data_IF_048496485903
#
_entry.id   IF_048496485903
#
_cell.length_a   1.000
_cell.length_b   1.000
_cell.length_c   1.000
_cell.angle_alpha   90.00
_cell.angle_beta   90.00
_cell.angle_gamma   90.00
#
_symmetry.space_group_name_H-M   'P 1'
#
loop_
_entity.id
_entity.type
_entity.pdbx_description
1 polymer ?
#
# COMPACT_ATOMS: atom_id res chain seq x y z
N UNK A 1 -4.64 11.08 -15.41
CA UNK A 1 -3.41 11.12 -14.54
C UNK A 1 -4.77 10.32 -13.29
N UNK A 2 -3.77 8.72 -12.68
CA UNK A 2 -4.44 8.58 -11.83
C UNK A 2 -3.82 8.95 -9.97
N UNK A 3 -5.24 9.19 -9.14
CA UNK A 3 -4.51 9.51 -7.93
C UNK A 3 -4.73 7.78 -6.80
N UNK A 4 -3.49 7.20 -6.21
CA UNK A 4 -3.63 5.82 -6.25
C UNK A 4 -3.85 6.16 -4.22
N UNK A 5 -4.79 5.95 -3.36
CA UNK A 5 -4.62 5.95 -2.25
C UNK A 5 -4.13 4.20 -1.67
N UNK A 6 -2.79 4.23 -1.16
CA UNK A 6 -2.81 3.14 -0.52
C UNK A 6 -3.18 3.36 0.87
N UNK A 7 -3.85 2.30 1.12
CA UNK A 7 -4.99 2.88 2.71
C UNK A 7 -5.04 1.18 3.71
N UNK A 8 -4.83 1.47 4.73
CA UNK A 8 -4.86 0.03 5.66
C UNK A 8 -4.28 0.59 7.05
N UNK A 9 -4.25 0.25 8.16
CA UNK A 9 -3.91 0.07 9.44
C UNK A 9 -1.83 0.25 9.73
N UNK A 10 -1.97 0.53 10.93
CA UNK A 10 -0.55 0.55 11.12
C UNK A 10 0.09 -0.46 10.51
N UNK A 11 1.64 -0.31 10.43
CA UNK A 11 2.38 -1.67 10.02
C UNK A 11 1.45 -2.42 9.03
N UNK A 12 0.92 -1.86 8.10
CA UNK A 12 0.27 -3.01 6.91
C UNK A 12 1.49 -3.09 5.37
N UNK A 13 2.33 -2.33 5.90
CA UNK A 13 3.67 -2.08 4.73
C UNK A 13 3.24 -1.52 3.65
N UNK A 14 2.28 -0.46 3.72
CA UNK A 14 1.78 0.25 2.68
C UNK A 14 3.05 1.37 2.09
N UNK A 15 4.29 1.86 3.36
CA UNK A 15 5.57 2.07 3.00
C UNK A 15 6.75 1.53 1.88
N UNK A 16 6.86 0.24 2.75
CA UNK A 16 7.17 -0.85 2.00
C UNK A 16 6.90 -0.97 0.45
N UNK A 17 5.51 -1.15 0.29
CA UNK A 17 5.10 -1.22 -0.92
C UNK A 17 5.64 0.28 -2.04
N UNK A 18 5.42 0.98 -1.61
CA UNK A 18 5.73 2.29 -2.43
C UNK A 18 7.11 2.50 -2.59
N UNK A 19 8.03 1.90 -1.29
CA UNK A 19 9.45 2.10 -1.85
C UNK A 19 10.04 1.31 -2.45
N UNK A 20 9.13 0.28 -2.63
CA UNK A 20 9.56 -1.20 -3.43
C UNK A 20 9.25 -0.71 -5.12
N UNK A 21 7.80 -0.31 -5.05
CA UNK A 21 7.82 0.62 -6.36
C UNK A 21 8.84 1.30 -6.91
N UNK A 22 9.24 2.48 -6.40
CA UNK A 22 10.05 3.53 -6.36
C UNK A 22 11.60 3.01 -6.71
N UNK A 23 12.15 1.56 -6.35
CA UNK A 23 13.32 0.95 -6.44
C UNK A 23 12.68 -0.26 -8.05
N UNK A 24 11.96 -0.01 -8.33
CA UNK A 24 11.57 -0.65 -9.27
C UNK A 24 11.25 0.35 -10.43
N UNK A 25 11.10 1.57 -10.78
CA UNK A 25 11.24 2.47 -11.49
C UNK A 25 12.63 2.86 -11.41
N UNK A 26 13.51 3.59 -10.38
CA UNK A 26 15.06 3.37 -10.43
C UNK A 26 15.42 2.69 -11.22
N UNK A 27 15.42 1.44 -10.88
CA UNK A 27 16.20 0.64 -11.73
C UNK A 27 15.82 -0.01 -12.80
N UNK A 28 14.75 0.65 -13.60
CA UNK A 28 14.57 0.16 -14.92
C UNK A 28 13.90 -1.22 -14.97
N UNK A 29 13.85 -2.16 -13.74
CA UNK A 29 13.34 -3.43 -13.64
C UNK A 29 11.60 -3.48 -13.76
N UNK A 30 10.93 -1.62 -13.46
CA UNK A 30 9.64 -1.26 -14.32
C UNK A 30 9.18 -2.00 -15.77
N UNK A 31 10.21 -2.10 -16.46
CA UNK A 31 9.82 -2.68 -17.91
C UNK A 31 10.13 -3.75 -18.15
N UNK A 32 10.47 -4.67 -17.15
CA UNK A 32 10.53 -6.37 -17.33
C UNK A 32 9.10 -7.12 -16.30
N UNK A 33 8.53 -6.50 -15.62
CA UNK A 33 7.44 -6.97 -14.96
C UNK A 33 5.94 -7.12 -16.27
N UNK A 34 5.58 -7.81 -15.95
CA UNK A 34 3.74 -8.29 -16.94
C UNK A 34 3.30 -6.11 -16.81
N UNK A 35 2.64 -6.20 -18.12
CA UNK A 35 2.39 -4.97 -18.52
C UNK A 35 3.49 -3.74 -17.95
N UNK A 36 4.66 -3.81 -17.98
CA UNK A 36 5.75 -2.91 -17.72
C UNK A 36 5.67 -1.80 -18.85
N UNK A 37 6.24 -0.74 -18.23
CA UNK A 37 5.90 0.71 -18.92
C UNK A 37 6.68 1.46 -18.74
N UNK A 38 7.88 2.07 -19.56
CA UNK A 38 9.02 3.13 -19.05
C UNK A 38 8.34 4.28 -18.28
N UNK A 39 8.70 4.12 -16.93
CA UNK A 39 8.07 5.42 -16.16
C UNK A 39 9.19 5.91 -15.39
N UNK A 40 9.34 7.35 -15.26
CA UNK A 40 10.43 8.62 -14.41
C UNK A 40 9.43 8.72 -13.09
N UNK A 41 10.39 8.96 -12.07
CA UNK A 41 9.94 9.44 -11.11
C UNK A 41 10.18 11.00 -10.93
N UNK A 42 8.69 11.55 -10.60
CA UNK A 42 9.14 13.10 -10.92
C UNK A 42 9.42 13.61 -9.41
N UNK A 43 8.26 12.90 -8.29
CA UNK A 43 9.19 13.49 -6.78
C UNK A 43 8.90 12.02 -5.77
N UNK A 44 9.86 11.90 -4.68
CA UNK A 44 9.11 11.24 -3.72
C UNK A 44 9.21 12.05 -2.44
N UNK A 45 8.38 11.82 -1.35
CA UNK A 45 8.40 11.99 -0.24
C UNK A 45 8.01 10.66 0.86
N UNK A 46 8.94 10.59 1.58
CA UNK A 46 8.65 9.81 2.24
C UNK A 46 8.85 10.49 4.05
N UNK A 47 8.69 11.79 4.12
CA UNK A 47 8.64 12.87 5.59
C UNK A 47 7.65 12.13 6.29
N UNK A 48 6.93 11.41 6.14
CA UNK A 48 5.38 10.83 6.93
C UNK A 48 5.88 10.19 7.99
N UNK A 49 6.95 9.36 8.24
CA UNK A 49 7.67 8.48 8.69
C UNK A 49 7.67 8.69 10.49
N UNK A 50 6.94 7.87 10.78
CA UNK A 50 7.34 7.78 12.53
C UNK A 50 8.12 6.68 12.23
N UNK A 51 9.80 6.20 12.77
CA UNK A 51 10.20 5.45 13.29
C UNK A 51 9.61 5.20 14.71
N UNK A 52 9.36 3.76 15.08
CA UNK A 52 9.28 3.45 16.22
C UNK A 52 10.40 3.19 16.23
N UNK A 53 10.63 3.85 17.89
CA UNK A 53 11.99 3.45 17.98
C UNK A 53 12.55 1.67 18.23
N UNK A 54 13.23 1.36 17.36
CA UNK A 54 13.54 -0.20 17.89
C UNK A 54 14.67 0.23 19.08
N UNK A 55 14.66 -0.32 19.73
CA UNK A 55 15.37 -0.21 20.97
C UNK A 55 17.14 -0.05 21.67
N UNK A 56 17.86 0.62 22.57
CA UNK A 56 18.60 0.76 22.84
C UNK A 56 19.54 1.95 21.87
N UNK A 57 19.18 2.96 21.61
CA UNK A 57 19.76 4.64 21.59
C UNK A 57 19.29 5.45 22.41
N UNK A 58 19.72 5.95 23.44
CA UNK A 58 19.76 6.96 24.02
C UNK A 58 19.84 8.31 23.40
N UNK A 59 18.95 8.93 22.16
CA UNK A 59 18.66 9.14 21.11
C UNK A 59 17.95 10.52 21.73
N UNK A 60 18.06 11.57 22.16
CA UNK A 60 17.18 12.68 22.34
C UNK A 60 16.59 13.60 21.00
N UNK A 61 16.75 12.63 19.84
CA UNK A 61 15.77 12.86 19.13
C UNK A 61 14.09 12.24 18.83
N UNK A 62 14.09 11.35 20.16
CA UNK A 62 13.23 10.67 20.08
C UNK A 62 11.78 11.49 20.51
N UNK A 63 11.64 12.41 21.15
CA UNK A 63 10.95 13.26 21.42
C UNK A 63 10.30 14.01 20.40
N UNK A 64 10.44 14.19 19.12
CA UNK A 64 9.66 14.74 18.01
C UNK A 64 8.43 14.22 17.57
N UNK A 65 7.36 14.55 18.02
CA UNK A 65 5.96 14.16 17.83
C UNK A 65 6.26 14.63 16.61
N UNK A 66 5.90 13.56 15.74
CA UNK A 66 5.89 13.70 14.38
C UNK A 66 4.64 14.92 13.65
N UNK A 67 5.50 16.12 13.52
CA UNK A 67 4.34 17.22 13.02
C UNK A 67 4.38 17.17 11.79
N UNK A 68 4.80 15.68 11.28
CA UNK A 68 4.25 15.72 9.44
C UNK A 68 3.03 15.39 9.36
N UNK A 69 2.36 15.91 8.73
CA UNK A 69 0.72 16.42 8.40
C UNK A 69 0.64 15.32 7.26
N UNK A 70 1.97 15.26 6.13
CA UNK A 70 2.27 14.96 4.71
C UNK A 70 2.06 13.56 4.64
N UNK A 71 1.21 12.85 4.16
CA UNK A 71 1.05 11.43 3.91
C UNK A 71 2.74 11.45 2.65
N UNK A 72 2.93 9.93 3.08
CA UNK A 72 4.02 9.58 2.06
C UNK A 72 3.91 9.81 0.41
N UNK A 73 4.37 10.39 -0.23
CA UNK A 73 3.81 10.42 -1.60
C UNK A 73 5.04 9.85 -2.86
N UNK A 74 4.48 9.20 -3.81
CA UNK A 74 5.37 9.62 -5.27
C UNK A 74 4.44 9.69 -6.06
N UNK A 75 5.15 10.53 -6.79
CA UNK A 75 4.66 10.94 -8.19
C UNK A 75 5.48 10.65 -9.58
N UNK A 76 5.17 9.72 -10.87
CA UNK A 76 5.61 9.53 -11.48
C UNK A 76 4.98 9.92 -12.59
N UNK A 77 5.30 9.74 -13.94
CA UNK A 77 5.19 10.18 -15.14
C UNK A 77 5.68 8.82 -16.25
N UNK A 78 4.38 8.43 -17.11
CA UNK A 78 4.79 7.38 -18.15
C UNK A 78 5.62 8.35 -19.42
N UNK A 79 6.60 7.88 -19.67
CA UNK A 79 7.72 8.31 -20.73
C UNK A 79 6.96 8.50 -22.20
N UNK A 80 5.65 7.03 -22.47
CA UNK A 80 5.05 7.23 -23.47
C UNK A 80 4.07 8.58 -23.79
N UNK A 81 3.18 8.78 -22.93
CA UNK A 81 1.77 9.56 -23.05
C UNK A 81 2.53 10.42 -22.04
N UNK A 82 3.21 10.66 -21.35
CA UNK A 82 3.93 11.92 -20.48
C UNK A 82 2.79 12.25 -19.42
N UNK A 83 1.46 11.54 -19.19
CA UNK A 83 0.30 11.03 -17.91
C UNK A 83 1.15 10.79 -16.58
N UNK A 84 1.22 12.03 -15.96
CA UNK A 84 1.81 11.67 -14.27
C UNK A 84 0.58 11.16 -13.39
N UNK A 85 0.97 11.03 -12.46
CA UNK A 85 0.18 9.71 -11.75
C UNK A 85 0.95 9.85 -10.52
N UNK A 86 -0.06 9.90 -9.19
CA UNK A 86 0.63 10.30 -7.82
C UNK A 86 0.13 9.26 -7.24
N UNK A 87 0.97 7.89 -6.00
CA UNK A 87 0.38 7.11 -5.24
C UNK A 87 0.39 8.29 -3.96
N UNK A 88 -0.26 8.24 -2.71
CA UNK A 88 -0.68 8.58 -1.39
C UNK A 88 -0.43 7.50 -0.62
N UNK A 89 0.12 7.29 0.55
CA UNK A 89 0.32 6.05 1.23
C UNK A 89 0.12 7.17 2.79
N UNK A 90 -0.93 7.23 3.32
CA UNK A 90 -0.98 8.12 4.83
C UNK A 90 -0.57 6.79 6.23
N UNK A 91 -0.07 7.57 7.47
CA UNK A 91 -0.30 6.47 8.05
C UNK A 91 -1.43 5.99 8.72
N UNK A 92 -1.41 4.59 9.21
CA UNK A 92 -2.26 4.14 9.84
C UNK A 92 -2.53 4.18 11.12
N UNK A 93 -2.36 5.15 11.66
CA UNK A 93 -2.59 5.67 12.94
C UNK A 93 -4.12 6.48 13.37
N UNK A 94 -5.17 5.85 13.50
CA UNK A 94 -6.24 6.38 14.06
C UNK A 94 -6.37 7.10 15.08
N UNK A 95 -5.92 6.80 15.79
CA UNK A 95 -5.57 7.67 17.74
C UNK A 95 -5.13 9.36 17.38
N UNK A 96 -4.53 9.50 16.04
CA UNK A 96 -3.70 10.89 15.74
C UNK A 96 -4.61 11.06 14.54
N UNK A 97 -5.17 12.58 15.37
CA UNK A 97 -6.09 13.85 14.54
C UNK A 97 -5.52 13.44 13.30
N UNK A 98 -3.81 14.23 13.05
CA UNK A 98 -3.58 14.44 11.58
C UNK A 98 -3.44 13.25 10.80
N UNK A 99 -3.45 12.17 11.53
CA UNK A 99 -3.15 10.45 10.61
C UNK A 99 -4.71 10.41 9.81
N UNK A 100 -5.31 10.79 11.21
CA UNK A 100 -6.71 10.24 10.19
C UNK A 100 -7.36 11.72 9.39
N UNK A 101 -7.20 12.83 9.79
CA UNK A 101 -7.48 13.76 8.64
C UNK A 101 -6.30 13.59 7.45
N UNK A 102 -5.27 12.91 7.13
CA UNK A 102 -4.59 12.29 6.35
C UNK A 102 -5.60 11.64 5.18
N UNK A 103 -5.75 10.33 6.21
CA UNK A 103 -6.63 9.18 5.59
C UNK A 103 -7.91 9.55 5.03
N UNK A 104 -8.45 10.98 5.31
CA UNK A 104 -9.82 11.54 5.10
C UNK A 104 -9.66 12.25 3.62
N UNK A 105 -8.06 12.89 3.68
CA UNK A 105 -8.26 13.76 2.42
C UNK A 105 -7.91 12.58 1.48
N UNK A 106 -7.28 11.50 1.46
CA UNK A 106 -6.63 10.94 0.63
C UNK A 106 -7.95 9.89 0.23
N UNK A 107 -8.40 9.22 0.85
CA UNK A 107 -9.46 8.64 0.77
C UNK A 107 -10.72 9.38 0.04
N UNK A 108 -10.67 10.70 0.16
CA UNK A 108 -11.45 11.84 -0.69
C UNK A 108 -11.10 12.14 -2.03
N UNK A 109 -9.85 12.22 -2.36
CA UNK A 109 -9.16 12.49 -3.64
C UNK A 109 -8.48 11.88 -4.51
N UNK A 110 -8.61 10.49 -3.80
CA UNK A 110 -8.13 9.17 -4.56
C UNK A 110 -9.12 8.90 -5.92
N UNK A 111 -8.79 8.83 -6.78
CA UNK A 111 -9.70 7.91 -7.92
C UNK A 111 -9.52 6.63 -8.06
N UNK A 112 -8.36 6.06 -7.40
CA UNK A 112 -8.28 4.01 -6.70
C UNK A 112 -7.87 4.31 -5.79
N UNK A 113 -8.62 3.19 -4.80
CA UNK A 113 -8.02 2.99 -3.55
C UNK A 113 -7.36 1.57 -3.86
N UNK A 114 -6.30 1.04 -3.37
CA UNK A 114 -5.78 -0.47 -3.12
C UNK A 114 -5.83 -0.19 -1.25
N UNK A 115 -7.02 -1.28 -0.83
CA UNK A 115 -6.96 -1.78 0.47
C UNK A 115 -5.96 -2.44 1.07
N UNK A 116 -4.78 -2.15 1.59
CA UNK A 116 -3.74 -3.21 2.16
C UNK A 116 -3.85 -3.65 3.71
N UNK A 117 -3.76 -5.05 3.23
CA UNK A 117 -4.28 -6.17 4.37
C UNK A 117 -2.70 -6.56 5.05
N UNK A 118 -2.42 -7.21 5.62
CA UNK A 118 -1.36 -8.00 6.51
C UNK A 118 -1.69 -9.32 7.08
N UNK A 119 -0.62 -10.38 6.99
CA UNK A 119 -1.33 -11.96 7.52
C UNK A 119 -0.76 -11.88 8.82
N UNK A 120 0.37 -10.99 9.07
CA UNK A 120 0.69 -10.91 10.67
C UNK A 120 -0.09 -10.56 11.58
N UNK A 121 -1.37 -10.27 11.25
CA UNK A 121 -1.80 -9.26 12.06
C UNK A 121 -3.98 -10.26 11.92
N UNK A 122 -4.81 -9.61 12.59
CA UNK A 122 -5.67 -10.02 13.12
C UNK A 122 -6.65 -9.03 12.02
N UNK A 123 -7.37 -10.04 10.96
CA UNK A 123 -8.59 -9.09 9.95
C UNK A 123 -9.24 -8.09 10.98
N UNK A 124 -9.71 -8.47 12.01
CA UNK A 124 -11.16 -7.86 12.39
C UNK A 124 -10.24 -6.33 13.36
N UNK A 125 -8.85 -6.24 13.84
CA UNK A 125 -8.37 -4.88 13.67
C UNK A 125 -8.57 -4.21 12.30
N UNK A 126 -8.03 -4.54 11.72
CA UNK A 126 -7.60 -4.13 10.20
C UNK A 126 -9.46 -3.88 9.38
N UNK A 127 -10.00 -4.24 9.97
CA UNK A 127 -11.56 -3.99 9.07
C UNK A 127 -12.19 -2.85 10.01
N UNK A 128 -11.47 -2.43 10.91
CA UNK A 128 -11.74 -1.31 12.30
C UNK A 128 -11.00 -0.10 11.36
N UNK A 129 -10.25 -0.34 10.96
CA UNK A 129 -9.43 0.78 10.15
C UNK A 129 -10.16 1.39 9.06
N UNK A 130 -11.06 0.13 8.18
CA UNK A 130 -11.81 0.49 7.26
C UNK A 130 -13.34 0.89 7.44
N UNK A 131 -13.62 0.67 9.01
CA UNK A 131 -14.90 1.26 9.31
C UNK A 131 -14.60 2.95 9.35
N UNK A 132 -13.48 3.54 9.93
CA UNK A 132 -13.51 4.71 9.82
C UNK A 132 -13.09 5.32 8.50
N UNK A 133 -12.48 4.73 7.08
CA UNK A 133 -12.72 5.57 5.75
C UNK A 133 -14.26 5.46 5.81
N UNK A 134 -14.44 6.84 5.64
CA UNK A 134 -15.86 7.06 4.80
C UNK A 134 -15.97 7.87 3.21
N UNK A 135 -14.91 7.26 2.75
CA UNK A 135 -15.09 7.73 1.37
C UNK A 135 -14.40 6.71 0.86
N UNK A 136 -15.17 6.17 -0.29
CA UNK A 136 -14.45 4.75 -1.28
C UNK A 136 -15.02 5.20 -2.40
N UNK A 137 -14.66 5.16 -3.41
CA UNK A 137 -14.93 4.71 -4.76
C UNK A 137 -15.51 3.57 -5.08
N UNK A 138 -16.83 3.38 -5.81
CA UNK A 138 -17.44 1.92 -5.80
C UNK A 138 -16.85 1.11 -6.31
N UNK A 139 -15.35 0.96 -7.08
CA UNK A 139 -14.58 -0.34 -6.85
C UNK A 139 -13.14 0.50 -6.48
N UNK A 140 -12.63 -0.77 -5.90
CA UNK A 140 -10.99 -0.69 -5.00
C UNK A 140 -10.29 -1.98 -5.52
N UNK A 141 -9.02 -2.00 -5.20
CA UNK A 141 -7.86 -3.07 -5.43
C UNK A 141 -7.77 -3.50 -4.10
N UNK A 142 -7.89 -4.97 -3.64
CA UNK A 142 -6.96 -5.31 -2.25
C UNK A 142 -5.74 -6.16 -2.77
N UNK A 143 -4.65 -5.22 -1.87
CA UNK A 143 -3.48 -6.01 -1.33
C UNK A 143 -2.99 -6.53 -0.43
N UNK A 144 -3.00 -8.00 -0.24
CA UNK A 144 -2.68 -8.85 0.79
C UNK A 144 -1.04 -8.76 0.85
N UNK A 145 -0.47 -8.22 2.18
CA UNK A 145 0.84 -7.80 2.02
C UNK A 145 1.39 -9.28 3.37
N UNK A 146 2.77 -9.26 3.41
CA UNK A 146 3.74 -10.40 4.11
C UNK A 146 3.11 -11.65 3.91
N UNK A 147 2.58 -12.36 2.77
CA UNK A 147 2.43 -13.56 2.67
C UNK A 147 3.18 -14.64 3.05
N UNK A 148 4.36 -14.10 2.86
CA UNK A 148 5.59 -15.02 3.69
C UNK A 148 5.55 -15.43 5.22
N UNK A 149 4.84 -14.41 5.66
CA UNK A 149 4.57 -14.37 6.81
C UNK A 149 3.17 -15.44 7.75
N UNK A 150 3.36 -16.18 6.98
CA UNK A 150 2.08 -16.93 7.00
C UNK A 150 2.31 -18.77 7.17
N UNK A 151 2.23 -19.15 8.34
CA UNK A 151 2.71 -20.56 8.85
C UNK A 151 1.76 -21.56 8.62
N UNK A 152 1.89 -23.13 8.44
CA UNK A 152 1.11 -23.73 8.23
C UNK A 152 0.06 -24.09 6.49
N UNK A 153 -0.86 -24.45 6.48
CA UNK A 153 -1.80 -23.91 5.41
C UNK A 153 -2.17 -22.73 5.00
N UNK A 154 -1.27 -22.15 3.98
CA UNK A 154 -1.41 -21.00 3.39
C UNK A 154 -2.45 -20.34 2.41
N UNK A 155 -2.78 -22.06 1.84
CA UNK A 155 -3.53 -21.57 0.58
C UNK A 155 -4.97 -21.33 1.49
N UNK A 156 -5.41 -22.22 2.65
CA UNK A 156 -6.44 -22.38 3.44
C UNK A 156 -6.83 -20.95 3.83
N UNK A 157 -5.56 -20.92 4.94
CA UNK A 157 -5.73 -19.16 5.56
C UNK A 157 -6.31 -18.28 4.12
N UNK A 158 -4.95 -17.99 2.98
CA UNK A 158 -5.05 -16.91 2.21
C UNK A 158 -6.72 -17.11 1.35
N UNK A 159 -7.51 -18.38 1.24
CA UNK A 159 -8.92 -18.33 0.95
C UNK A 159 -9.69 -17.86 1.41
N UNK A 160 -9.49 -18.06 2.88
CA UNK A 160 -10.40 -17.41 4.37
C UNK A 160 -10.45 -15.97 4.33
N UNK A 161 -9.38 -15.53 4.17
CA UNK A 161 -8.98 -14.36 4.16
C UNK A 161 -9.35 -13.30 3.11
N UNK A 162 -9.30 -13.83 1.91
CA UNK A 162 -10.00 -13.03 0.64
C UNK A 162 -11.09 -13.21 0.74
N UNK A 163 -11.85 -14.35 1.39
CA UNK A 163 -13.68 -14.62 1.59
C UNK A 163 -13.72 -13.15 2.63
N UNK A 164 -12.89 -13.36 3.38
CA UNK A 164 -13.69 -12.07 4.97
C UNK A 164 -13.15 -10.77 4.11
N UNK A 165 -12.27 -10.72 3.40
CA UNK A 165 -12.33 -9.17 2.81
C UNK A 165 -13.19 -8.81 1.43
N UNK A 166 -13.26 -9.83 1.09
CA UNK A 166 -14.72 -9.73 -0.07
C UNK A 166 -16.06 -9.14 0.78
N UNK A 167 -16.51 -10.54 1.80
CA UNK A 167 -17.91 -10.11 2.60
C UNK A 167 -17.35 -8.54 3.21
N UNK A 168 -16.82 -8.16 3.57
CA UNK A 168 -16.61 -6.95 4.53
C UNK A 168 -16.73 -5.79 3.34
N UNK A 169 -16.23 -5.76 2.25
CA UNK A 169 -16.63 -4.54 1.22
C UNK A 169 -17.36 -4.67 0.79
N UNK A 170 -17.86 -5.50 -0.04
CA UNK A 170 -19.61 -6.17 -0.51
C UNK A 170 -21.15 -5.65 -0.32
N UNK A 171 -20.25 -6.22 1.34
CA UNK A 171 -21.76 -5.48 2.48
C UNK A 171 -21.92 -4.00 2.55
N UNK A 172 -21.39 -3.43 1.87
CA UNK A 172 -21.01 -2.14 2.20
C UNK A 172 -21.10 -1.39 0.24
N UNK A 173 -21.67 -2.36 -0.13
CA UNK A 173 -21.69 -2.31 -1.80
C UNK A 173 -20.49 -1.77 -2.71
N UNK A 174 -19.35 -2.10 -2.02
CA UNK A 174 -18.00 -1.47 -2.46
C UNK A 174 -17.71 -2.82 -3.51
N UNK A 175 -17.25 -2.67 -4.91
CA UNK A 175 -16.99 -3.88 -5.77
C UNK A 175 -15.32 -4.16 -5.62
N UNK A 176 -14.92 -5.18 -5.44
CA UNK A 176 -13.29 -5.31 -5.72
C UNK A 176 -12.49 -5.64 -6.82
N UNK A 177 -12.11 -5.26 -7.47
CA UNK A 177 -11.49 -5.40 -9.13
C UNK A 177 -10.77 -6.38 -9.23
N UNK A 178 -9.71 -6.64 -7.99
CA UNK A 178 -8.76 -7.43 -8.26
C UNK A 178 -7.95 -7.74 -6.73
N UNK A 179 -7.31 -8.83 -6.17
CA UNK A 179 -6.77 -9.33 -4.95
C UNK A 179 -4.97 -9.51 -5.30
N UNK A 180 -4.28 -8.59 -5.10
CA UNK A 180 -2.84 -9.03 -5.29
C UNK A 180 -2.06 -9.14 -4.11
N UNK A 181 -1.45 -10.44 -4.04
CA UNK A 181 -0.60 -11.22 -3.27
C UNK A 181 0.41 -9.83 -3.38
N UNK A 182 1.38 -10.05 -1.94
CA UNK A 182 2.83 -9.28 -2.05
C UNK A 182 3.43 -10.13 -0.82
N UNK A 183 4.77 -9.94 -0.83
CA UNK A 183 5.61 -10.45 0.59
C UNK A 183 6.69 -9.43 1.38
N UNK A 184 7.47 -9.47 2.50
CA UNK A 184 8.36 -8.43 2.77
C UNK A 184 9.40 -8.11 1.43
N UNK A 185 9.96 -7.02 1.36
CA UNK A 185 10.94 -6.11 1.18
C UNK A 185 12.20 -7.28 0.60
N UNK A 186 12.60 -7.43 1.95
CA UNK A 186 13.73 -8.05 2.02
C UNK A 186 13.97 -9.17 3.10
N UNK A 187 13.73 -10.81 2.50
CA UNK A 187 13.56 -12.13 2.96
C UNK A 187 14.72 -12.69 2.10
N UNK A 188 15.67 -13.19 2.98
CA UNK A 188 16.69 -13.82 2.08
C UNK A 188 16.03 -16.00 1.74
N UNK A 189 15.34 -16.15 2.32
CA UNK A 189 14.60 -17.11 2.28
C UNK A 189 13.27 -17.62 1.92
N UNK A 190 12.73 -16.70 0.73
CA UNK A 190 10.95 -16.60 0.15
C UNK A 190 11.36 -16.94 -1.24
N UNK A 191 11.69 -18.32 -1.64
CA UNK A 191 11.84 -18.72 -3.13
C UNK A 191 11.30 -18.19 -3.97
N UNK A 192 9.87 -17.36 -3.78
CA UNK A 192 9.01 -16.76 -4.58
C UNK A 192 8.86 -14.84 -4.54
N UNK A 193 9.98 -14.72 -4.40
CA UNK A 193 10.17 -12.85 -3.65
C UNK A 193 9.91 -11.95 -4.98
N UNK A 194 10.92 -12.42 -5.83
CA UNK A 194 10.94 -12.07 -6.99
C UNK A 194 9.37 -11.97 -8.07
N UNK A 195 8.56 -12.93 -7.78
CA UNK A 195 7.49 -12.85 -8.31
C UNK A 195 6.42 -11.82 -7.68
N UNK A 196 6.28 -11.95 -6.01
CA UNK A 196 5.47 -11.06 -5.01
C UNK A 196 6.07 -9.93 -5.22
N UNK A 197 6.93 -9.39 -5.44
CA UNK A 197 7.42 -8.24 -5.54
C UNK A 197 7.41 -7.16 -6.97
N UNK A 198 7.20 -8.24 -7.88
CA UNK A 198 6.95 -8.48 -9.51
C UNK A 198 5.27 -7.34 -9.66
N UNK A 199 4.71 -8.46 -8.32
CA UNK A 199 3.09 -8.26 -8.27
C UNK A 199 2.95 -6.66 -7.74
N UNK A 200 3.50 -6.27 -6.73
CA UNK A 200 3.63 -4.80 -6.50
C UNK A 200 3.55 -3.98 -8.03
N UNK A 201 4.54 -4.20 -8.42
CA UNK A 201 5.22 -2.89 -9.67
C UNK A 201 3.74 -3.42 -10.59
N UNK A 202 3.24 -4.25 -11.19
CA UNK A 202 2.24 -5.12 -12.06
C UNK A 202 0.86 -4.38 -11.45
N UNK A 203 0.64 -4.24 -9.97
CA UNK A 203 -0.84 -3.81 -9.88
C UNK A 203 -0.79 -2.40 -9.91
N UNK A 204 0.36 -1.54 -9.43
CA UNK A 204 0.52 -0.10 -9.82
C UNK A 204 0.11 0.15 -11.36
N UNK A 205 0.77 -0.51 -12.21
CA UNK A 205 1.22 -0.23 -13.51
C UNK A 205 -0.43 -0.33 -13.88
N UNK A 206 -1.01 -1.42 -13.52
CA UNK A 206 -2.63 -2.16 -14.05
C UNK A 206 -3.39 -0.77 -13.54
N UNK A 207 -3.11 0.11 -12.24
CA UNK A 207 -4.66 0.93 -12.39
C UNK A 207 -3.82 2.18 -12.67
N UNK A 208 -2.54 2.45 -12.97
CA UNK A 208 -2.47 3.47 -13.91
C UNK A 208 -2.86 3.59 -15.26
N UNK A 209 -2.64 2.61 -16.03
CA UNK A 209 -2.84 2.06 -17.48
C UNK A 209 -3.84 1.61 -17.89
N UNK A 210 -4.66 1.25 -17.24
CA UNK A 210 -5.73 0.63 -17.57
C UNK A 210 -7.05 1.34 -17.77
N UNK A 211 -6.44 2.63 -17.86
CA UNK A 211 -8.23 3.57 -17.89
C UNK A 211 -8.13 4.28 -19.47
#
# INVERSE_FOLDING_TARGET
>A
MVNIGLLGDVSAGKTSILRLFVKYLNKGDIEKVAGGKKCNVLKTDFSGEATVPTGNKEDSLNEKETKTIHPNRVVFREADSGKAHTIFAPGGDRKRAVVKMGIITISRIATQIIAVFTCDRELKTQFDFFNDVRFFPDKIYVCINKIDLLEGDREQKLEEMKKAITDFFTTRKIKINDIYLTCGETIDNFIDIEKYNNRVAEMILQITTTH
#
